data_IF_995603391478
#
_entry.id   IF_995603391478
#
_cell.length_a   1.000
_cell.length_b   1.000
_cell.length_c   1.000
_cell.angle_alpha   90.00
_cell.angle_beta   90.00
_cell.angle_gamma   90.00
#
_symmetry.space_group_name_H-M   'P 1'
#
loop_
_entity.id
_entity.type
_entity.pdbx_description
1 polymer ?
#
# COMPACT_ATOMS: atom_id res chain seq x y z
N UNK A 1 4.62 13.83 -1.82
CA UNK A 1 3.61 13.39 -3.20
C UNK A 1 2.26 12.72 -2.39
N UNK A 2 1.39 12.80 -2.55
CA UNK A 2 0.60 12.57 -1.58
C UNK A 2 0.35 10.67 -2.71
N UNK A 3 0.31 9.58 -2.21
CA UNK A 3 0.17 8.08 -2.89
C UNK A 3 -1.51 8.14 -2.93
N UNK A 4 -1.80 7.08 -4.11
CA UNK A 4 -2.99 6.99 -4.26
C UNK A 4 -3.30 5.83 -5.02
N UNK A 5 -4.17 5.02 -5.04
CA UNK A 5 -3.85 3.38 -6.07
C UNK A 5 -3.40 3.51 -7.18
N UNK A 6 -3.44 4.46 -7.84
CA UNK A 6 -2.87 4.95 -9.04
C UNK A 6 -1.20 5.06 -8.65
N UNK A 7 -0.51 4.62 -7.64
CA UNK A 7 1.05 4.71 -7.64
C UNK A 7 1.31 2.83 -7.53
N UNK A 8 0.39 2.03 -8.09
CA UNK A 8 0.71 1.14 -8.14
C UNK A 8 0.84 0.09 -9.56
N UNK A 9 1.40 -0.80 -9.92
CA UNK A 9 1.32 -1.58 -11.06
C UNK A 9 0.16 -2.77 -10.75
N UNK A 10 -0.33 -3.00 -11.69
CA UNK A 10 -1.23 -3.98 -11.79
C UNK A 10 -0.48 -5.25 -11.36
N UNK A 11 0.54 -5.67 -11.60
CA UNK A 11 1.64 -7.29 -11.32
C UNK A 11 2.08 -7.07 -10.09
N UNK A 12 2.07 -5.62 -9.46
CA UNK A 12 2.80 -5.46 -8.40
C UNK A 12 3.91 -4.70 -8.40
N UNK A 13 4.39 -3.46 -7.40
CA UNK A 13 5.10 -2.93 -7.36
C UNK A 13 5.07 -1.28 -7.44
N UNK A 14 5.90 -0.09 -7.26
CA UNK A 14 5.77 1.36 -7.08
C UNK A 14 5.34 1.53 -8.45
N UNK A 15 4.37 2.32 -8.64
CA UNK A 15 4.56 3.52 -10.21
C UNK A 15 4.67 4.76 -9.62
N UNK A 16 5.73 5.40 -10.25
CA UNK A 16 5.96 7.00 -10.04
C UNK A 16 5.43 7.54 -11.12
N UNK A 17 4.41 9.09 -11.25
CA UNK A 17 3.80 9.29 -11.50
C UNK A 17 4.25 11.01 -11.08
N UNK A 18 5.35 11.18 -11.69
CA UNK A 18 5.20 12.78 -11.53
C UNK A 18 4.92 13.44 -12.14
N UNK A 19 4.46 13.36 -13.38
CA UNK A 19 3.50 14.40 -14.02
C UNK A 19 1.63 14.48 -13.49
N UNK A 20 1.18 13.37 -13.04
CA UNK A 20 -0.27 13.55 -12.10
C UNK A 20 0.26 13.67 -10.55
N UNK A 21 1.44 13.71 -10.55
CA UNK A 21 1.32 13.79 -8.79
C UNK A 21 0.64 14.67 -7.77
N UNK A 22 -0.07 14.33 -6.83
CA UNK A 22 -0.48 15.26 -5.94
C UNK A 22 0.28 15.86 -4.37
N UNK A 23 0.72 16.78 -4.58
CA UNK A 23 1.01 17.53 -3.17
C UNK A 23 0.51 17.66 -2.66
N UNK A 24 0.62 17.68 -1.33
CA UNK A 24 0.25 18.27 -0.15
C UNK A 24 1.32 19.39 0.55
N UNK A 25 0.75 20.44 0.61
CA UNK A 25 1.55 21.86 1.27
C UNK A 25 0.61 22.45 2.55
N UNK A 26 1.81 21.69 3.51
CA UNK A 26 0.81 22.28 4.93
C UNK A 26 1.87 21.24 6.31
N UNK A 27 1.67 21.70 7.43
CA UNK A 27 2.29 20.47 8.28
C UNK A 27 1.64 19.32 8.26
N UNK A 28 2.32 18.22 8.37
CA UNK A 28 2.52 17.15 8.10
C UNK A 28 3.00 15.66 8.90
N UNK A 29 2.11 15.07 9.96
CA UNK A 29 2.29 14.57 10.90
C UNK A 29 3.55 13.66 10.35
N UNK A 30 3.96 13.12 11.46
CA UNK A 30 5.84 12.38 10.92
C UNK A 30 5.22 11.12 10.16
N UNK A 31 4.52 10.25 10.89
CA UNK A 31 3.52 8.98 10.82
C UNK A 31 2.52 8.92 9.69
N UNK A 32 2.70 9.98 8.91
CA UNK A 32 2.10 9.81 7.47
C UNK A 32 3.17 9.62 6.28
N UNK A 33 4.31 9.71 6.87
CA UNK A 33 5.46 10.06 5.83
C UNK A 33 6.37 8.40 5.82
N UNK A 34 6.18 7.99 4.81
CA UNK A 34 7.08 6.85 4.48
C UNK A 34 8.20 6.75 3.93
N UNK A 35 8.83 5.28 4.60
CA UNK A 35 10.38 4.97 4.34
C UNK A 35 10.63 4.03 3.50
N UNK A 36 11.78 4.17 2.73
CA UNK A 36 12.29 3.24 1.85
C UNK A 36 12.23 1.58 2.46
N UNK A 37 11.52 1.35 1.59
CA UNK A 37 11.68 -0.34 1.88
C UNK A 37 10.28 -0.67 2.71
N UNK A 38 9.32 0.86 3.54
CA UNK A 38 8.04 0.20 3.67
C UNK A 38 7.14 -0.47 2.56
N UNK A 39 6.53 -1.38 3.31
CA UNK A 39 5.65 -2.20 2.14
C UNK A 39 4.31 -1.75 2.53
N UNK A 40 3.70 -0.86 1.36
CA UNK A 40 2.15 -0.70 1.52
C UNK A 40 1.76 -1.75 0.54
N UNK A 41 -0.20 -1.32 0.56
CA UNK A 41 -0.89 -2.32 0.08
C UNK A 41 -2.26 -1.32 -0.58
N UNK A 42 -2.78 -1.66 -2.21
CA UNK A 42 -3.62 -0.87 -2.40
C UNK A 42 -5.01 -1.31 -1.39
N UNK A 43 -6.17 -1.02 -1.38
CA UNK A 43 -7.20 -1.41 -0.73
C UNK A 43 -8.32 -1.21 -1.28
N UNK A 44 -7.97 -0.47 -2.23
CA UNK A 44 -9.03 -0.36 -3.38
C UNK A 44 -9.12 -0.32 -5.17
N UNK A 45 -9.81 -0.88 -5.83
CA UNK A 45 -9.59 -1.27 -6.88
C UNK A 45 -9.94 0.14 -7.70
N UNK A 46 -9.31 0.88 -8.33
CA UNK A 46 -9.26 1.78 -9.24
C UNK A 46 -8.96 1.66 -10.71
N UNK A 47 -8.70 0.60 -10.96
CA UNK A 47 -8.23 0.16 -12.24
C UNK A 47 -8.09 -1.49 -11.94
N UNK A 48 -8.92 -2.97 -12.89
CA UNK A 48 -8.76 -3.91 -12.80
C UNK A 48 -7.14 -4.42 -12.38
N UNK A 49 -6.78 -5.19 -12.04
CA UNK A 49 -5.01 -5.44 -11.38
C UNK A 49 -4.97 -4.57 -10.13
N UNK A 50 -5.17 -3.50 -9.74
CA UNK A 50 -4.63 -2.83 -9.14
C UNK A 50 -5.43 -3.28 -7.06
N UNK A 51 -6.81 -3.70 -6.75
CA UNK A 51 -7.03 -4.22 -5.53
C UNK A 51 -5.96 -5.48 -4.84
N UNK A 52 -5.44 -5.03 -3.91
CA UNK A 52 -4.07 -6.14 -3.02
C UNK A 52 -2.66 -6.05 -3.85
N UNK A 53 -2.42 -5.00 -4.18
CA UNK A 53 -1.13 -4.70 -4.90
C UNK A 53 0.30 -4.70 -3.96
N UNK A 54 0.66 -5.25 -4.06
CA UNK A 54 1.60 -4.60 -2.90
C UNK A 54 3.07 -3.88 -3.72
N UNK A 55 3.30 -3.12 -2.97
CA UNK A 55 4.51 -2.09 -3.97
C UNK A 55 6.03 -1.40 -2.12
N UNK A 56 7.07 -1.76 -2.55
CA UNK A 56 8.06 -0.69 -1.59
C UNK A 56 8.25 0.30 -2.31
N UNK A 57 8.31 1.52 -0.84
CA UNK A 57 8.74 2.53 -1.09
C UNK A 57 9.95 2.67 -1.49
N UNK A 58 10.25 3.52 -2.36
CA UNK A 58 11.60 3.52 -3.21
C UNK A 58 12.67 4.88 -2.43
N UNK A 59 11.97 5.75 -1.52
CA UNK A 59 12.60 6.90 -1.19
C UNK A 59 11.84 7.10 -0.05
N UNK A 60 12.88 7.18 1.34
CA UNK A 60 12.06 8.21 2.42
C UNK A 60 11.86 9.68 1.87
N UNK A 61 10.97 10.19 2.81
CA UNK A 61 10.52 11.21 2.97
C UNK A 61 9.87 12.13 2.25
N UNK A 62 9.83 11.42 0.57
CA UNK A 62 9.06 11.95 -0.30
C UNK A 62 7.33 11.66 -0.58
N UNK A 63 7.40 10.51 0.19
CA UNK A 63 6.26 9.70 0.02
C UNK A 63 5.08 9.91 1.32
N UNK A 64 3.77 10.73 1.18
CA UNK A 64 2.55 10.28 1.89
C UNK A 64 2.01 9.25 1.85
N UNK A 65 1.54 8.61 3.07
CA UNK A 65 0.24 7.84 2.41
C UNK A 65 -1.29 8.35 3.12
N UNK A 66 -2.22 7.40 3.02
CA UNK A 66 -3.33 8.04 3.29
C UNK A 66 -4.56 6.35 3.72
N UNK A 67 -5.73 6.85 4.20
CA UNK A 67 -7.14 5.81 4.36
C UNK A 67 -6.86 4.44 3.30
N UNK A 68 -6.85 5.18 1.96
CA UNK A 68 -6.74 3.93 0.63
C UNK A 68 -5.77 3.01 0.41
N UNK A 69 -4.47 2.89 1.37
CA UNK A 69 -3.32 2.01 1.29
C UNK A 69 -3.38 1.47 2.57
N UNK A 70 -3.11 0.22 2.73
CA UNK A 70 -2.87 -0.31 3.78
C UNK A 70 -1.23 -0.37 4.02
N UNK A 71 -0.78 -0.22 4.99
CA UNK A 71 0.75 0.16 5.73
C UNK A 71 0.73 -1.71 6.47
N UNK A 72 1.76 -2.46 5.74
CA UNK A 72 2.43 -3.84 6.17
C UNK A 72 3.31 -3.46 7.45
N UNK A 73 3.27 -3.46 8.57
CA UNK A 73 4.23 -3.86 9.53
C UNK A 73 4.34 -5.04 9.97
N UNK A 74 5.57 -5.83 10.21
CA UNK A 74 5.96 -7.13 10.48
C UNK A 74 6.43 -6.18 12.13
N UNK A 75 5.79 -7.14 13.13
CA UNK A 75 5.91 -7.19 14.67
C UNK A 75 7.31 -8.32 14.93
N UNK A 76 8.75 -7.83 14.51
CA UNK A 76 9.66 -8.55 15.80
C UNK A 76 10.40 -9.28 13.81
N UNK A 77 11.30 -9.05 13.88
CA UNK A 77 12.20 -9.33 12.56
C UNK A 77 12.15 -10.73 12.55
N UNK A 78 12.10 -11.68 13.25
CA UNK A 78 11.87 -13.14 13.23
C UNK A 78 10.90 -13.68 13.03
N UNK A 79 9.98 -13.11 12.44
CA UNK A 79 7.94 -13.66 12.11
C UNK A 79 7.90 -13.88 10.65
N UNK A 80 8.60 -12.52 10.32
CA UNK A 80 8.20 -13.19 8.58
C UNK A 80 8.95 -11.66 8.03
N UNK A 81 10.03 -12.46 6.81
CA UNK A 81 10.68 -11.51 5.98
C UNK A 81 9.85 -10.33 4.71
N UNK A 82 10.24 -9.03 5.09
CA UNK A 82 9.18 -8.10 3.98
C UNK A 82 9.19 -8.35 2.58
N UNK A 83 9.92 -9.10 2.17
CA UNK A 83 10.25 -9.39 0.71
C UNK A 83 9.43 -10.72 0.53
N UNK A 84 9.88 -11.35 1.41
CA UNK A 84 8.57 -12.32 0.79
C UNK A 84 6.75 -11.79 1.35
N UNK A 85 6.70 -11.10 1.88
CA UNK A 85 5.33 -10.64 2.04
C UNK A 85 4.76 -9.77 1.22
N UNK A 86 5.72 -8.98 0.13
CA UNK A 86 5.97 -8.48 -0.85
C UNK A 86 5.34 -9.45 -1.94
N UNK A 87 6.56 -10.53 -2.56
CA UNK A 87 5.81 -11.13 -3.35
C UNK A 87 4.73 -12.29 -2.96
N UNK A 88 4.40 -11.95 -1.54
CA UNK A 88 2.69 -13.66 -1.66
C UNK A 88 1.99 -12.18 -1.98
N UNK A 89 1.89 -10.82 -1.49
CA UNK A 89 0.43 -9.67 -2.14
C UNK A 89 0.60 -9.79 -3.18
N UNK A 90 1.94 -10.14 -4.52
CA UNK A 90 1.48 -9.94 -5.66
C UNK A 90 1.89 -11.39 -6.43
N UNK A 91 1.41 -12.41 -5.85
CA UNK A 91 0.99 -13.83 -6.16
C UNK A 91 -0.34 -13.84 -6.36
N UNK A 92 -0.18 -14.18 -8.02
CA UNK A 92 -1.94 -14.72 -8.64
C UNK A 92 -3.10 -15.31 -7.06
N UNK A 93 -2.63 -16.14 -6.34
CA UNK A 93 -3.12 -16.88 -6.03
C UNK A 93 -4.14 -16.00 -5.12
N UNK A 94 -3.01 -14.98 -4.06
CA UNK A 94 -3.20 -14.55 -3.05
C UNK A 94 -4.47 -13.04 -3.87
N UNK A 95 -3.92 -12.55 -5.03
CA UNK A 95 -4.58 -11.54 -6.00
C UNK A 95 -5.89 -11.79 -5.84
N UNK A 96 -6.09 -13.38 -5.86
CA UNK A 96 -7.24 -13.58 -6.54
C UNK A 96 -8.53 -13.69 -5.11
N UNK A 97 -7.89 -14.34 -3.91
CA UNK A 97 -8.26 -14.57 -2.68
C UNK A 97 -8.27 -13.04 -2.22
N UNK A 98 -8.08 -12.20 -2.45
CA UNK A 98 -8.53 -10.67 -1.74
C UNK A 98 -9.39 -10.22 -2.68
N UNK A 99 -9.43 -10.59 -4.07
CA UNK A 99 -10.63 -9.74 -5.05
C UNK A 99 -11.91 -10.46 -5.00
N UNK A 100 -11.81 -11.91 -5.03
CA UNK A 100 -12.52 -13.19 -4.56
C UNK A 100 -13.37 -12.64 -3.09
N UNK A 101 -13.15 -12.04 -1.94
CA UNK A 101 -13.56 -11.67 -0.86
C UNK A 101 -13.90 -10.09 -0.38
N UNK A 102 -13.42 -9.41 -1.33
CA UNK A 102 -13.74 -7.78 -1.48
C UNK A 102 -15.26 -7.73 -2.04
N UNK A 103 -16.16 -7.78 -1.40
CA UNK A 103 -17.39 -7.52 -1.42
C UNK A 103 -17.84 -5.72 -1.26
N UNK A 104 -18.07 -5.10 -2.40
CA UNK A 104 -18.20 -3.65 -2.66
C UNK A 104 -19.02 -2.93 -1.97
N UNK A 105 -18.97 -3.64 -0.77
CA UNK A 105 -18.97 -2.15 0.32
C UNK A 105 -18.04 -1.49 1.06
N UNK A 106 -17.86 -0.21 0.53
CA UNK A 106 -17.25 0.93 0.67
C UNK A 106 -16.75 0.52 2.18
N UNK A 107 -15.03 0.06 2.23
CA UNK A 107 -14.29 -0.13 3.36
C UNK A 107 -14.30 1.03 4.35
N UNK A 108 -14.76 0.82 5.37
CA UNK A 108 -14.73 1.64 6.76
C UNK A 108 -13.07 2.20 6.88
N UNK A 109 -12.83 3.11 6.23
CA UNK A 109 -11.01 3.49 6.90
C UNK A 109 -10.57 2.77 8.29
N UNK A 110 -9.64 1.98 8.17
CA UNK A 110 -9.28 1.84 9.45
C UNK A 110 -8.60 3.06 10.58
N UNK A 111 -9.68 3.20 11.36
CA UNK A 111 -9.11 4.20 12.31
C UNK A 111 -7.86 3.15 13.25
N UNK A 112 -6.49 3.74 12.80
CA UNK A 112 -5.41 3.05 13.51
C UNK A 112 -5.55 2.27 14.52
N UNK A 113 -5.97 0.70 13.69
CA UNK A 113 -5.44 -0.48 14.58
C UNK A 113 -4.78 -1.17 13.29
N UNK A 114 -3.66 -1.62 13.22
CA UNK A 114 -2.98 -2.64 12.37
C UNK A 114 -3.39 -3.54 12.16
N UNK A 115 -3.61 -4.00 10.91
CA UNK A 115 -3.55 -5.61 10.68
C UNK A 115 -2.94 -6.21 11.50
N UNK A 116 -3.04 -6.77 12.59
CA UNK A 116 -2.26 -8.11 13.13
C UNK A 116 -2.48 -9.13 12.93
N UNK A 117 -1.54 -9.44 12.01
CA UNK A 117 -1.02 -10.80 11.69
C UNK A 117 0.12 -11.03 12.49
#
# INVERSE_FOLDING_TARGET
>A
MVLTPGNFLEEGGFKEKADKAKWYIGPIPADYILSKGDLIVAMTEQAEGLLGSGALIPRSGVYLHNQRLGFVQIQGQQQADRLFIYYLFNSKPVRQQIRGSASGTKIRPPRRRALRM
#
